data_IF_003088746264
#
_entry.id   IF_003088746264
#
_cell.length_a   1.000
_cell.length_b   1.000
_cell.length_c   1.000
_cell.angle_alpha   90.00
_cell.angle_beta   90.00
_cell.angle_gamma   90.00
#
_symmetry.space_group_name_H-M   'P 1'
#
loop_
_entity.id
_entity.type
_entity.pdbx_description
1 polymer ?
#
# COMPACT_ATOMS: atom_id res chain seq x y z
N UNK A 1 27.68 17.37 3.73
CA UNK A 1 26.30 16.73 4.06
C UNK A 1 26.82 15.79 5.19
N UNK A 2 25.86 15.91 6.56
CA UNK A 2 26.43 14.71 7.23
C UNK A 2 25.85 13.42 6.97
N UNK A 3 26.32 12.33 7.15
CA UNK A 3 25.96 11.03 7.17
C UNK A 3 24.52 10.41 7.29
N UNK A 4 24.02 11.14 8.16
CA UNK A 4 22.34 10.98 8.77
C UNK A 4 21.63 12.21 8.03
N UNK A 5 22.15 12.51 7.46
CA UNK A 5 21.15 13.37 6.26
C UNK A 5 20.98 12.50 4.43
N UNK A 6 22.46 12.12 4.40
CA UNK A 6 22.03 11.22 3.03
C UNK A 6 21.12 10.17 3.30
N UNK A 7 21.37 9.04 4.89
CA UNK A 7 20.67 8.00 4.75
C UNK A 7 19.27 8.31 4.90
N UNK A 8 18.76 9.43 5.76
CA UNK A 8 17.51 9.97 5.98
C UNK A 8 17.24 10.20 4.50
N UNK A 9 17.80 10.84 3.31
CA UNK A 9 17.10 11.21 1.89
C UNK A 9 17.11 9.83 0.97
N UNK A 10 17.79 8.82 1.32
CA UNK A 10 18.11 7.64 0.72
C UNK A 10 16.64 6.81 1.27
N UNK A 11 16.73 6.63 2.59
CA UNK A 11 15.62 5.92 3.09
C UNK A 11 14.32 6.32 2.01
N UNK A 12 13.72 7.44 2.59
CA UNK A 12 13.01 8.19 2.05
C UNK A 12 12.43 7.91 0.66
N UNK A 13 13.59 8.19 -0.21
CA UNK A 13 13.95 7.62 -1.97
C UNK A 13 13.13 6.36 -2.72
N UNK A 14 13.69 5.33 -1.18
CA UNK A 14 13.47 4.12 -1.40
C UNK A 14 12.07 3.41 -1.39
N UNK A 15 11.34 4.43 0.11
CA UNK A 15 9.97 4.26 0.40
C UNK A 15 8.73 4.88 -0.39
N UNK A 16 9.40 5.97 -0.96
CA UNK A 16 8.51 6.51 -2.29
C UNK A 16 8.67 5.49 -3.51
N UNK A 17 9.77 5.11 -4.17
CA UNK A 17 9.85 4.47 -4.99
C UNK A 17 8.89 2.31 -4.92
N UNK A 18 9.10 2.43 -3.74
CA UNK A 18 8.34 1.06 -3.74
C UNK A 18 6.95 1.29 -3.63
N UNK A 19 6.16 2.19 -2.87
CA UNK A 19 4.60 2.94 -3.21
C UNK A 19 4.49 3.08 -4.34
N UNK A 20 5.40 3.63 -5.00
CA UNK A 20 5.07 4.04 -6.65
C UNK A 20 4.64 2.72 -7.24
N UNK A 21 6.00 1.41 -7.05
CA UNK A 21 5.93 0.64 -7.79
C UNK A 21 4.64 0.24 -7.33
N UNK A 22 4.36 -0.34 -6.42
CA UNK A 22 3.00 -1.37 -5.72
C UNK A 22 1.86 -0.55 -6.44
N UNK A 23 1.67 0.47 -6.15
CA UNK A 23 0.21 1.20 -7.08
C UNK A 23 0.32 1.64 -8.32
N UNK A 24 1.37 1.26 -8.95
CA UNK A 24 1.90 0.72 -10.61
C UNK A 24 1.12 -0.57 -11.02
N UNK A 25 1.53 -1.66 -10.11
CA UNK A 25 1.69 -2.87 -10.82
C UNK A 25 0.62 -3.82 -10.18
N UNK A 26 -0.45 -3.06 -9.20
CA UNK A 26 -0.93 -3.89 -7.66
C UNK A 26 -2.63 -3.57 -8.80
N UNK A 27 -2.75 -1.93 -8.91
CA UNK A 27 -3.85 -1.16 -8.41
C UNK A 27 -4.82 -1.15 -7.51
N UNK A 28 -5.57 -0.38 -7.07
CA UNK A 28 -6.18 0.05 -5.67
C UNK A 28 -7.57 -0.12 -6.02
N UNK A 29 -8.57 -0.83 -5.18
CA UNK A 29 -9.47 -0.86 -4.77
C UNK A 29 -9.46 -0.13 -3.34
N UNK A 30 -10.60 1.03 -2.85
CA UNK A 30 -10.88 1.24 -1.50
C UNK A 30 -11.99 0.45 -1.26
N UNK A 31 -12.78 -0.53 -2.08
CA UNK A 31 -13.50 -0.75 -1.03
C UNK A 31 -13.13 -2.47 -0.69
N UNK A 32 -13.65 -2.77 0.23
CA UNK A 32 -13.33 -4.57 0.52
C UNK A 32 -14.17 -5.86 -0.53
N UNK A 33 -13.38 -6.66 -0.86
CA UNK A 33 -14.08 -7.32 -1.99
C UNK A 33 -13.40 -9.05 -1.64
N UNK A 34 -14.24 -10.09 -2.49
CA UNK A 34 -13.51 -11.00 -2.24
C UNK A 34 -12.86 -11.19 -3.91
N UNK A 35 -11.75 -11.81 -3.58
CA UNK A 35 -10.91 -11.80 -4.77
C UNK A 35 -11.42 -13.14 -5.64
N UNK A 36 -10.89 -13.69 -6.37
CA UNK A 36 -10.83 -14.47 -7.37
C UNK A 36 -10.60 -16.03 -6.62
N UNK A 37 -10.27 -16.20 -5.65
CA UNK A 37 -10.28 -17.76 -5.11
C UNK A 37 -10.86 -17.47 -3.47
N UNK A 38 -11.42 -16.75 -3.05
CA UNK A 38 -12.10 -16.78 -2.41
C UNK A 38 -12.19 -15.68 -0.99
N UNK A 39 -10.63 -14.97 -0.91
CA UNK A 39 -10.02 -14.61 0.36
C UNK A 39 -10.77 -12.56 0.13
N UNK A 40 -10.70 -12.54 1.62
CA UNK A 40 -11.19 -11.20 1.26
C UNK A 40 -9.78 -9.89 1.17
N UNK A 41 -10.02 -8.91 0.51
CA UNK A 41 -9.19 -8.31 0.20
C UNK A 41 -9.07 -6.40 0.24
N UNK A 42 -8.36 -5.86 0.34
CA UNK A 42 -8.85 -4.34 0.04
C UNK A 42 -7.34 -3.56 -0.32
N UNK A 43 -7.45 -2.43 -0.71
CA UNK A 43 -6.49 -1.53 -1.23
C UNK A 43 -5.55 -2.41 -2.34
N UNK A 44 -4.02 -2.13 -1.85
CA UNK A 44 -3.27 -3.19 -2.62
C UNK A 44 -3.24 -4.61 -2.76
N UNK A 45 -4.08 -5.00 -2.22
CA UNK A 45 -4.16 -6.76 -2.07
C UNK A 45 -3.93 -6.72 -0.90
N UNK A 46 -4.29 -6.47 0.22
CA UNK A 46 -3.87 -6.21 1.87
C UNK A 46 -5.11 -7.44 2.50
N UNK A 47 -4.91 -8.47 3.02
CA UNK A 47 -6.08 -9.33 3.39
C UNK A 47 -6.27 -8.94 4.99
N UNK A 48 -5.18 -8.68 5.64
CA UNK A 48 -4.79 -8.89 6.97
C UNK A 48 -6.30 -7.73 8.11
N UNK A 49 -6.86 -6.69 6.84
CA UNK A 49 -7.58 -5.24 7.15
C UNK A 49 -8.65 -5.44 6.81
N UNK A 50 -9.31 -6.87 5.90
CA UNK A 50 -9.73 -6.74 4.84
C UNK A 50 -11.14 -6.76 5.28
N UNK A 51 -12.24 -6.26 4.80
CA UNK A 51 -13.65 -6.64 5.20
C UNK A 51 -14.31 -6.06 4.27
N UNK A 52 -15.11 -7.44 3.74
CA UNK A 52 -15.72 -7.12 2.73
C UNK A 52 -16.87 -5.72 2.88
N UNK A 53 -17.05 -5.22 1.81
CA UNK A 53 -18.07 -3.87 2.06
C UNK A 53 -17.09 -2.88 2.74
N UNK A 54 -16.22 -2.85 3.35
CA UNK A 54 -15.90 -1.54 4.55
C UNK A 54 -15.14 -0.50 3.22
N UNK A 55 -15.65 0.73 2.91
CA UNK A 55 -14.34 1.50 2.57
C UNK A 55 -12.99 2.04 3.06
N UNK A 56 -12.16 2.51 2.52
CA UNK A 56 -11.01 2.84 2.92
C UNK A 56 -10.13 3.79 2.27
N UNK A 57 -9.66 4.66 2.65
CA UNK A 57 -9.05 5.96 2.46
C UNK A 57 -7.65 5.70 1.34
N UNK A 58 -7.60 6.86 0.26
CA UNK A 58 -6.44 6.34 0.12
C UNK A 58 -5.04 6.11 1.02
N UNK A 59 -4.48 7.15 2.09
CA UNK A 59 -3.74 6.87 3.05
C UNK A 59 -3.62 5.72 3.93
N UNK A 60 -4.99 5.18 3.94
CA UNK A 60 -5.38 3.47 5.14
C UNK A 60 -4.87 3.03 4.23
N UNK A 61 -4.47 2.79 3.05
CA UNK A 61 -3.75 1.74 1.57
C UNK A 61 -2.62 1.73 1.71
N UNK A 62 -1.95 2.63 2.59
CA UNK A 62 -0.28 3.09 2.33
C UNK A 62 0.21 2.72 3.83
N UNK A 63 -0.69 1.95 4.57
CA UNK A 63 -0.16 1.32 5.73
C UNK A 63 0.16 0.08 5.62
N UNK A 64 1.44 -0.32 5.16
CA UNK A 64 1.68 -1.93 4.98
C UNK A 64 2.10 -2.80 6.77
#
# INVERSE_FOLDING_TARGET
MKAGKLIALGFSGILAAAGVTVATFEGQELTGYVDPVGIATTCYGQTEIAFVGKEHTGEESFIF
#
